data_IF_518513188004
#
_entry.id   IF_518513188004
#
_cell.length_a   1.000
_cell.length_b   1.000
_cell.length_c   1.000
_cell.angle_alpha   90.00
_cell.angle_beta   90.00
_cell.angle_gamma   90.00
#
_symmetry.space_group_name_H-M   'P 1'
#
loop_
_entity.id
_entity.type
_entity.pdbx_description
1 polymer ?
#
# COMPACT_ATOMS: atom_id res chain seq x y z
N UNK A 1 28.69 -63.57 29.53
CA UNK A 1 27.90 -62.98 29.93
C UNK A 1 26.92 -63.06 27.75
N UNK A 2 26.01 -63.29 27.82
CA UNK A 2 25.37 -63.35 26.51
C UNK A 2 25.64 -63.06 25.31
N UNK A 3 25.59 -64.14 23.72
CA UNK A 3 24.90 -63.89 23.24
C UNK A 3 25.19 -63.63 22.05
N UNK A 4 25.53 -64.32 21.06
CA UNK A 4 25.91 -64.30 18.64
C UNK A 4 24.51 -63.73 18.36
N UNK A 5 24.77 -62.80 17.33
CA UNK A 5 23.98 -63.43 15.64
C UNK A 5 24.51 -62.04 14.76
N UNK A 6 25.69 -62.83 13.89
CA UNK A 6 25.08 -63.11 12.48
C UNK A 6 24.68 -62.76 11.56
N UNK A 7 25.02 -62.79 9.98
CA UNK A 7 24.50 -63.07 8.08
C UNK A 7 25.77 -61.70 8.10
N UNK A 8 26.81 -62.17 6.77
CA UNK A 8 26.87 -62.21 5.81
C UNK A 8 24.88 -61.80 4.47
N UNK A 9 25.52 -61.34 3.73
CA UNK A 9 26.81 -61.69 2.39
C UNK A 9 26.14 -61.15 0.38
N UNK A 10 27.15 -60.62 0.18
CA UNK A 10 27.34 -60.72 -1.42
C UNK A 10 26.74 -59.72 -2.17
N UNK A 11 26.95 -58.67 -3.06
CA UNK A 11 26.58 -58.42 -4.11
C UNK A 11 26.21 -59.15 -5.69
N UNK A 12 25.70 -58.87 -5.67
CA UNK A 12 25.63 -58.97 -7.68
C UNK A 12 24.50 -58.12 -8.42
N UNK A 13 24.81 -58.22 -9.50
CA UNK A 13 23.95 -57.04 -10.75
C UNK A 13 23.11 -57.92 -11.63
N UNK A 14 22.18 -56.84 -12.23
CA UNK A 14 21.71 -56.76 -13.63
C UNK A 14 20.77 -58.36 -14.12
N UNK A 15 20.02 -57.98 -14.50
CA UNK A 15 18.99 -58.48 -15.83
C UNK A 15 17.82 -57.97 -16.38
N UNK A 16 17.66 -57.76 -17.42
CA UNK A 16 16.04 -57.15 -18.05
C UNK A 16 15.73 -58.34 -18.51
N UNK A 17 13.82 -57.51 -18.49
CA UNK A 17 12.89 -58.37 -19.04
C UNK A 17 11.73 -56.97 -19.72
N UNK A 18 11.80 -57.20 -21.24
CA UNK A 18 11.02 -56.74 -22.42
C UNK A 18 10.54 -57.22 -23.32
N UNK A 19 8.85 -57.37 -22.96
CA UNK A 19 7.88 -57.39 -24.39
C UNK A 19 7.05 -56.66 -24.36
N UNK A 20 6.07 -55.89 -24.86
CA UNK A 20 5.38 -56.14 -26.14
C UNK A 20 4.06 -55.56 -26.08
N UNK A 21 3.52 -54.82 -26.13
CA UNK A 21 2.70 -53.71 -27.27
C UNK A 21 1.19 -54.20 -28.04
N UNK A 22 0.85 -53.14 -27.93
CA UNK A 22 -0.55 -52.91 -29.04
C UNK A 22 -1.93 -53.89 -28.40
N UNK A 23 -2.48 -52.59 -28.19
CA UNK A 23 -3.51 -51.24 -28.15
C UNK A 23 -4.34 -50.76 -28.09
N UNK A 24 -4.95 -50.03 -29.33
CA UNK A 24 -6.53 -49.11 -28.91
C UNK A 24 -6.77 -48.25 -28.15
N UNK A 25 -6.96 -46.68 -28.38
CA UNK A 25 -7.25 -46.09 -29.63
C UNK A 25 -7.38 -44.72 -29.55
N UNK A 26 -7.03 -44.21 -30.53
CA UNK A 26 -7.23 -42.52 -31.10
C UNK A 26 -8.22 -41.80 -30.37
N UNK A 27 -8.08 -40.20 -29.49
CA UNK A 27 -9.22 -39.82 -29.49
C UNK A 27 -8.50 -38.53 -29.74
N UNK A 28 -8.91 -37.76 -31.13
CA UNK A 28 -8.31 -36.33 -30.75
C UNK A 28 -8.66 -35.21 -30.19
N UNK A 29 -7.85 -34.92 -29.26
CA UNK A 29 -7.59 -34.37 -28.17
C UNK A 29 -7.16 -32.68 -29.43
N UNK A 30 -8.77 -31.92 -29.13
CA UNK A 30 -8.93 -30.76 -29.35
C UNK A 30 -7.76 -29.93 -28.71
N UNK A 31 -6.75 -29.07 -29.68
CA UNK A 31 -6.30 -28.01 -28.62
C UNK A 31 -7.31 -27.05 -28.35
N UNK A 32 -7.91 -27.13 -27.11
CA UNK A 32 -8.49 -26.41 -26.39
C UNK A 32 -7.83 -25.10 -25.47
N UNK A 33 -7.67 -23.60 -26.36
CA UNK A 33 -7.81 -22.54 -25.99
C UNK A 33 -6.42 -22.32 -24.60
N UNK A 34 -5.30 -22.03 -25.04
CA UNK A 34 -5.01 -20.81 -24.00
C UNK A 34 -5.09 -19.60 -24.21
N UNK A 35 -6.34 -18.85 -25.14
CA UNK A 35 -6.47 -17.68 -24.73
C UNK A 35 -7.85 -17.68 -24.00
N UNK A 36 -8.01 -18.30 -22.64
CA UNK A 36 -9.10 -17.52 -21.80
C UNK A 36 -8.58 -17.52 -20.31
N UNK A 37 -7.20 -16.71 -20.46
CA UNK A 37 -6.53 -15.99 -19.27
C UNK A 37 -6.31 -14.43 -20.03
N UNK A 38 -6.66 -14.21 -21.06
CA UNK A 38 -6.17 -12.65 -20.99
C UNK A 38 -7.48 -11.82 -21.54
N UNK A 39 -8.64 -12.36 -20.58
CA UNK A 39 -9.79 -11.67 -20.64
C UNK A 39 -10.45 -11.09 -19.12
N UNK A 40 -9.51 -11.02 -18.37
CA UNK A 40 -9.98 -11.06 -16.97
C UNK A 40 -8.88 -9.94 -16.01
N UNK A 41 -7.73 -9.64 -16.41
CA UNK A 41 -7.16 -8.74 -16.22
C UNK A 41 -7.51 -7.17 -16.52
N UNK A 42 -8.98 -6.77 -16.53
CA UNK A 42 -9.34 -5.80 -16.39
C UNK A 42 -9.10 -5.28 -14.74
N UNK A 43 -8.54 -4.50 -14.22
CA UNK A 43 -8.65 -3.57 -13.57
C UNK A 43 -8.87 -4.36 -11.52
N UNK A 44 -7.75 -5.37 -11.58
CA UNK A 44 -7.37 -5.26 -10.16
C UNK A 44 -5.80 -4.13 -10.20
N UNK A 45 -5.66 -3.20 -9.49
CA UNK A 45 -4.92 -2.35 -9.36
C UNK A 45 -4.55 -3.10 -8.24
N UNK A 46 -3.89 -3.82 -7.90
CA UNK A 46 -4.28 -4.25 -5.92
C UNK A 46 -3.96 -2.83 -5.33
N UNK A 47 -4.78 -2.52 -4.48
CA UNK A 47 -4.79 -1.75 -3.56
C UNK A 47 -3.77 -1.99 -2.41
N UNK A 48 -2.42 -1.47 -2.44
CA UNK A 48 -1.44 -2.08 -1.72
C UNK A 48 -1.17 -1.17 -0.30
N UNK A 49 -1.88 -2.65 0.67
CA UNK A 49 -1.43 -1.81 1.98
C UNK A 49 -0.55 -1.17 2.21
N UNK A 50 0.14 -0.41 2.69
CA UNK A 50 1.13 0.19 3.18
C UNK A 50 0.90 -0.03 4.40
N UNK A 51 2.47 -0.06 5.06
CA UNK A 51 2.56 0.04 6.89
C UNK A 51 3.72 1.20 6.61
N UNK A 52 3.63 2.05 7.75
CA UNK A 52 4.76 3.16 7.91
C UNK A 52 4.79 3.57 9.30
N UNK A 53 5.87 3.84 10.42
CA UNK A 53 6.18 4.15 11.32
C UNK A 53 5.80 6.05 11.30
N UNK A 54 5.34 6.88 12.74
CA UNK A 54 5.38 8.10 12.49
C UNK A 54 6.68 8.65 12.47
N UNK A 55 6.76 9.88 11.49
CA UNK A 55 8.20 10.36 12.24
C UNK A 55 7.43 11.99 12.26
N UNK A 56 8.66 12.71 13.19
CA UNK A 56 8.11 13.83 13.72
C UNK A 56 7.59 14.79 12.92
N UNK A 57 6.46 16.05 12.86
CA UNK A 57 6.09 16.88 12.36
C UNK A 57 7.29 18.11 11.85
N UNK A 58 7.26 18.31 10.55
CA UNK A 58 8.05 19.39 9.81
C UNK A 58 7.36 20.68 10.17
N UNK A 59 6.38 20.96 10.21
CA UNK A 59 6.12 21.92 10.13
C UNK A 59 6.72 22.97 11.85
N UNK A 60 6.87 24.45 11.11
CA UNK A 60 7.30 25.60 12.24
C UNK A 60 6.49 25.17 13.83
N UNK A 61 7.02 24.90 14.91
CA UNK A 61 5.83 24.79 16.06
C UNK A 61 5.24 23.42 16.48
N UNK A 62 5.69 22.66 15.12
CA UNK A 62 4.88 20.59 16.14
C UNK A 62 5.86 20.19 15.99
N UNK A 63 7.24 20.45 15.83
CA UNK A 63 8.61 19.40 15.54
C UNK A 63 8.44 18.21 16.97
N UNK A 64 7.36 18.74 17.48
CA UNK A 64 7.10 17.61 19.16
C UNK A 64 6.43 16.65 18.45
N UNK A 65 5.42 16.70 17.55
CA UNK A 65 4.35 16.07 17.00
C UNK A 65 4.77 14.67 15.96
N UNK A 66 3.82 14.23 16.03
CA UNK A 66 4.15 12.54 15.23
C UNK A 66 3.11 12.67 14.03
N UNK A 67 3.65 12.05 12.80
CA UNK A 67 2.63 11.93 11.48
C UNK A 67 3.05 11.02 11.23
N UNK A 68 1.64 9.97 10.50
CA UNK A 68 1.54 9.06 9.28
C UNK A 68 1.05 10.00 8.00
N UNK A 69 2.09 9.77 6.54
CA UNK A 69 2.00 10.51 5.65
C UNK A 69 0.95 9.39 4.98
N UNK A 70 -0.36 9.70 4.43
CA UNK A 70 -1.15 8.75 3.45
C UNK A 70 -0.75 9.54 2.16
N UNK A 71 -0.90 10.72 2.01
CA UNK A 71 -0.28 10.77 0.46
C UNK A 71 0.27 12.13 0.96
N UNK A 72 1.68 12.39 0.61
CA UNK A 72 2.52 13.58 0.77
C UNK A 72 2.13 14.59 -0.60
N UNK A 73 2.69 16.10 -0.30
CA UNK A 73 2.36 16.94 -1.40
C UNK A 73 3.49 16.79 -2.62
N UNK A 74 2.72 17.19 -3.67
CA UNK A 74 3.98 17.63 -4.66
C UNK A 74 3.43 18.81 -5.15
N UNK A 75 4.37 19.59 -6.11
CA UNK A 75 4.15 20.85 -6.38
C UNK A 75 3.13 21.22 -7.64
N UNK A 76 2.66 22.18 -7.49
CA UNK A 76 1.13 22.40 -8.06
C UNK A 76 0.43 20.80 -8.68
N UNK A 77 0.21 20.21 -7.63
CA UNK A 77 -0.56 18.84 -7.58
C UNK A 77 -1.46 18.94 -6.93
N UNK A 78 -2.82 18.61 -7.14
CA UNK A 78 -4.18 17.89 -6.10
C UNK A 78 -4.49 16.82 -6.53
N UNK A 79 -4.58 16.10 -5.09
CA UNK A 79 -5.34 14.74 -5.15
C UNK A 79 -6.55 14.87 -4.83
N UNK A 80 -7.54 14.00 -5.36
CA UNK A 80 -9.08 13.13 -5.04
C UNK A 80 -8.73 11.72 -4.55
N UNK A 81 -9.79 11.33 -3.39
CA UNK A 81 -9.42 9.93 -3.61
C UNK A 81 -10.10 9.94 -2.13
N UNK A 82 -9.70 8.45 -1.79
CA UNK A 82 -10.49 7.68 -0.35
C UNK A 82 -8.85 7.17 0.35
N UNK A 83 -8.73 7.15 1.43
CA UNK A 83 -7.60 6.97 2.36
C UNK A 83 -8.81 5.43 3.29
N UNK A 84 -8.24 4.65 3.36
CA UNK A 84 -8.96 3.35 4.54
C UNK A 84 -7.28 3.11 5.53
N UNK A 85 -7.52 3.31 6.84
CA UNK A 85 -6.29 3.35 7.92
C UNK A 85 -6.38 2.73 8.83
N UNK A 86 -5.44 1.96 9.33
CA UNK A 86 -5.49 1.95 11.12
C UNK A 86 -4.29 2.06 11.80
N UNK A 87 -4.10 2.78 12.84
CA UNK A 87 -3.22 3.45 13.54
C UNK A 87 -3.14 2.67 15.17
N UNK A 88 -1.80 2.60 15.72
CA UNK A 88 -1.86 1.84 16.44
C UNK A 88 -2.09 3.02 18.04
N UNK A 89 -1.82 3.84 17.42
CA UNK A 89 -2.69 5.23 18.87
C UNK A 89 -3.70 6.39 18.05
N UNK A 90 -4.91 7.04 19.41
CA UNK A 90 -5.49 7.35 18.40
C UNK A 90 -4.60 9.13 17.50
N UNK A 91 -5.19 9.50 16.44
CA UNK A 91 -4.57 10.54 15.99
C UNK A 91 -5.80 11.39 15.36
N UNK A 92 -5.06 13.14 15.01
CA UNK A 92 -6.39 13.49 13.77
C UNK A 92 -6.08 12.95 12.33
N UNK A 93 -7.22 12.82 11.44
CA UNK A 93 -6.66 12.92 10.23
C UNK A 93 -7.14 14.29 9.73
N UNK A 94 -6.13 14.37 9.33
CA UNK A 94 -5.66 16.11 8.20
C UNK A 94 -5.26 16.31 6.62
N UNK A 95 -6.47 16.69 6.02
CA UNK A 95 -5.94 17.08 4.74
C UNK A 95 -5.39 18.50 4.67
N UNK A 96 -5.14 18.34 3.69
CA UNK A 96 -4.35 19.98 3.62
C UNK A 96 -3.85 20.24 1.92
N UNK A 97 -3.35 21.97 1.76
CA UNK A 97 -3.31 22.37 0.79
C UNK A 97 -2.43 23.28 0.65
N UNK A 98 -1.79 23.26 -0.77
CA UNK A 98 -0.68 24.36 -1.21
C UNK A 98 -1.02 25.18 -1.17
N UNK A 99 -0.95 26.57 -0.42
CA UNK A 99 -1.55 28.17 -0.06
C UNK A 99 -0.07 28.88 -0.77
N UNK A 100 1.07 28.33 -0.81
CA UNK A 100 2.32 28.83 -1.07
C UNK A 100 1.62 29.93 -2.20
N UNK A 101 2.46 31.49 -1.83
CA UNK A 101 2.26 32.31 -2.84
C UNK A 101 0.79 32.93 -2.70
N UNK A 102 -0.32 32.01 -2.47
CA UNK A 102 -1.61 33.03 -2.13
C UNK A 102 -2.26 33.52 -1.39
N UNK A 103 -2.91 34.44 -0.71
CA UNK A 103 -3.53 34.92 0.27
C UNK A 103 -4.29 33.74 1.60
N UNK A 104 -3.68 33.58 2.29
CA UNK A 104 -4.81 32.74 3.26
C UNK A 104 -6.46 33.20 3.12
N UNK A 105 -7.60 32.49 3.26
CA UNK A 105 -8.63 33.16 3.41
C UNK A 105 -8.53 33.17 4.90
N UNK A 106 -9.36 34.01 5.37
CA UNK A 106 -9.51 34.42 7.19
C UNK A 106 -9.55 32.98 7.66
N UNK A 107 -9.05 32.82 8.68
CA UNK A 107 -10.00 31.77 9.83
C UNK A 107 -9.07 30.45 9.41
N UNK A 108 -8.50 29.89 8.38
CA UNK A 108 -7.89 28.34 8.33
C UNK A 108 -6.18 28.50 8.74
N UNK A 109 -6.74 27.20 9.83
CA UNK A 109 -5.30 27.00 10.47
C UNK A 109 -4.25 26.59 9.43
N UNK A 110 -2.90 27.40 9.09
CA UNK A 110 -1.97 26.96 8.54
C UNK A 110 -0.91 26.50 8.92
N UNK A 111 -0.20 25.78 8.10
CA UNK A 111 1.15 24.93 8.76
C UNK A 111 2.27 25.68 7.91
N UNK A 112 3.45 26.10 8.51
CA UNK A 112 4.44 26.82 7.53
C UNK A 112 5.14 25.28 7.69
N UNK A 113 5.95 25.08 6.34
CA UNK A 113 7.22 23.91 5.91
C UNK A 113 8.48 24.32 5.11
N UNK A 114 9.13 24.66 5.62
CA UNK A 114 10.19 25.42 4.94
C UNK A 114 9.61 26.65 4.43
N UNK A 115 9.91 26.85 3.15
CA UNK A 115 8.88 28.38 2.34
C UNK A 115 7.83 27.46 2.02
N UNK A 116 6.82 26.32 1.95
CA UNK A 116 5.37 26.79 1.54
C UNK A 116 4.54 26.53 3.16
N UNK A 117 3.55 27.12 2.71
CA UNK A 117 2.60 27.12 3.05
C UNK A 117 1.04 26.23 2.69
N UNK A 118 0.53 25.17 4.01
CA UNK A 118 0.02 24.53 3.87
C UNK A 118 -1.31 25.08 4.93
N UNK A 119 -2.49 25.05 4.37
CA UNK A 119 -4.14 25.42 4.74
C UNK A 119 -4.51 23.87 5.23
N UNK A 120 -5.09 23.72 6.33
CA UNK A 120 -5.50 22.18 6.84
C UNK A 120 -6.57 22.25 7.12
N UNK A 121 -7.63 21.20 7.29
CA UNK A 121 -8.74 20.56 7.29
C UNK A 121 -9.19 19.53 8.39
N UNK A 122 -9.42 19.25 9.44
CA UNK A 122 -9.24 17.94 10.12
C UNK A 122 -10.38 17.21 9.72
N UNK A 123 -10.45 16.04 9.32
CA UNK A 123 -11.63 15.72 8.49
C UNK A 123 -11.81 14.78 9.36
N UNK A 124 -11.11 13.93 10.54
CA UNK A 124 -11.37 13.08 11.73
C UNK A 124 -10.66 13.55 13.07
N UNK A 125 -11.04 13.11 14.13
CA UNK A 125 -10.63 13.38 15.02
C UNK A 125 -10.26 12.34 16.27
N UNK A 126 -9.21 12.08 16.98
CA UNK A 126 -9.21 11.49 17.66
C UNK A 126 -9.35 9.90 17.60
N UNK A 127 -9.06 9.31 16.49
CA UNK A 127 -9.37 8.08 15.96
C UNK A 127 -8.33 6.82 15.52
N UNK A 128 -8.42 6.20 16.05
CA UNK A 128 -7.26 4.70 15.65
C UNK A 128 -7.81 4.37 14.29
N UNK A 129 -9.20 4.57 13.83
CA UNK A 129 -9.01 3.64 12.14
C UNK A 129 -10.29 4.34 11.51
N UNK A 130 -10.64 4.14 10.95
CA UNK A 130 -11.27 5.18 9.43
C UNK A 130 -10.95 4.86 8.08
N UNK A 131 -12.40 4.98 7.19
CA UNK A 131 -12.28 6.00 5.60
C UNK A 131 -12.81 6.67 5.64
N UNK A 132 -11.65 8.01 4.67
CA UNK A 132 -12.59 9.40 4.64
C UNK A 132 -12.32 9.51 3.09
N UNK A 133 -13.19 10.35 2.77
CA UNK A 133 -12.52 10.96 1.17
C UNK A 133 -12.34 12.19 1.63
N UNK A 134 -11.26 12.70 0.61
CA UNK A 134 -10.47 14.01 0.70
C UNK A 134 -10.11 14.75 -0.49
N UNK A 135 -9.43 15.82 -0.80
CA UNK A 135 -9.30 16.71 -1.92
C UNK A 135 -8.74 17.54 -0.97
N UNK A 136 -7.28 17.66 -1.55
CA UNK A 136 -6.27 18.41 -1.37
C UNK A 136 -4.88 18.09 -1.99
N UNK A 137 -4.00 18.64 -1.35
CA UNK A 137 -2.47 18.70 -1.95
C UNK A 137 -1.69 17.49 -1.14
N UNK A 138 -2.51 16.84 -0.33
CA UNK A 138 -2.54 16.03 0.45
C UNK A 138 -2.71 15.37 1.83
N UNK A 139 -2.50 14.57 2.60
CA UNK A 139 -3.19 13.46 3.94
C UNK A 139 -2.35 13.27 4.48
N UNK A 140 -2.59 13.51 5.60
CA UNK A 140 -1.87 12.42 6.71
C UNK A 140 -2.71 12.55 8.10
N UNK A 141 -1.98 11.12 9.37
CA UNK A 141 -2.64 11.44 10.30
C UNK A 141 -2.01 12.42 11.74
N UNK A 142 -2.10 13.14 12.48
CA UNK A 142 -1.25 13.56 13.01
C UNK A 142 -1.68 13.68 14.74
N UNK A 143 -0.61 12.91 15.55
CA UNK A 143 -0.65 12.80 17.03
C UNK A 143 0.53 14.54 17.84
N UNK A 144 -0.26 14.85 18.23
CA UNK A 144 0.21 16.08 19.51
C UNK A 144 1.10 15.88 19.93
N UNK A 145 1.16 14.10 20.48
CA UNK A 145 2.15 13.38 21.08
C UNK A 145 3.28 12.74 20.41
N UNK A 146 4.62 12.99 21.10
CA UNK A 146 5.61 12.56 20.98
C UNK A 146 6.16 11.31 20.70
N UNK A 147 5.23 10.06 21.09
CA UNK A 147 5.67 8.84 21.12
C UNK A 147 5.33 8.35 19.36
N UNK A 148 6.28 7.81 19.25
CA UNK A 148 5.85 6.93 18.06
C UNK A 148 4.83 5.74 17.78
N UNK A 149 4.51 6.29 16.73
CA UNK A 149 2.87 4.87 16.34
C UNK A 149 3.07 4.53 15.17
N UNK A 150 1.89 3.61 14.70
CA UNK A 150 2.52 2.90 13.23
C UNK A 150 1.14 3.06 12.68
N UNK A 151 0.68 3.53 11.13
CA UNK A 151 0.48 3.05 10.31
C UNK A 151 -0.13 1.98 9.68
N UNK A 152 -1.38 1.61 9.44
CA UNK A 152 -1.54 0.84 8.18
C UNK A 152 -2.45 1.30 7.37
N UNK A 153 -2.88 1.83 6.27
CA UNK A 153 -3.33 2.14 5.16
C UNK A 153 -3.14 1.44 4.07
N UNK A 154 -4.88 2.24 3.43
CA UNK A 154 -4.39 1.86 1.73
C UNK A 154 -4.98 2.96 1.02
N UNK A 155 -4.52 3.58 0.10
CA UNK A 155 -4.99 5.13 -0.59
C UNK A 155 -5.03 4.70 -2.09
N UNK A 156 -6.48 5.26 -2.37
CA UNK A 156 -7.15 5.18 -3.83
C UNK A 156 -7.27 6.60 -4.11
N UNK A 157 -6.09 7.41 -5.07
CA UNK A 157 -6.44 8.24 -5.22
C UNK A 157 -5.75 9.37 -6.73
N UNK A 158 -6.86 9.89 -7.00
CA UNK A 158 -5.82 10.33 -8.74
C UNK A 158 -5.45 11.41 -8.36
N UNK A 159 -4.68 12.08 -8.98
CA UNK A 159 -4.00 13.10 -9.52
C UNK A 159 -4.30 14.12 -9.75
N UNK A 160 -5.02 15.71 -9.28
CA UNK A 160 -5.77 16.76 -10.47
C UNK A 160 -5.16 17.31 -10.01
N UNK A 161 -4.31 17.78 -11.96
CA UNK A 161 -3.50 18.88 -12.55
C UNK A 161 -4.62 20.08 -12.30
N UNK A 162 -4.37 21.14 -11.82
CA UNK A 162 -5.08 22.38 -12.30
C UNK A 162 -4.40 22.48 -13.47
N UNK A 163 -5.18 22.21 -14.54
CA UNK A 163 -5.01 22.93 -16.13
C UNK A 163 -5.93 24.05 -15.85
N UNK A 164 -5.00 25.07 -15.36
CA UNK A 164 -5.04 26.16 -15.65
C UNK A 164 -4.45 26.52 -17.49
N UNK A 165 -5.49 26.07 -18.25
CA UNK A 165 -5.72 26.92 -19.73
C UNK A 165 -6.18 27.94 -19.94
N UNK A 166 -5.95 28.73 -18.93
CA UNK A 166 -5.51 30.73 -19.13
C UNK A 166 -4.89 30.64 -20.80
N UNK A 167 -5.05 30.75 -21.86
CA UNK A 167 -5.14 31.24 -23.00
C UNK A 167 -6.09 32.26 -23.66
#
# INVERSE_FOLDING_TARGET
MNAQKYFTKKALAFSIFMAIFVGMTFALGITLTENAKVLAQQEQQQQQQQNQSSIPHNAKGHQSHQVVIFQNSSDGVRYSGTVTFNLSKPADVISFDDVTGKQPTNNTKIWEVGDKKFATTTLLKNVTQGSVNFNGSGILAHSTQSDLYNGSFTLNSTAISNSDSGR
#
